data_IF_171047523406
#
_entry.id   IF_171047523406
#
_cell.length_a   1.000
_cell.length_b   1.000
_cell.length_c   1.000
_cell.angle_alpha   90.00
_cell.angle_beta   90.00
_cell.angle_gamma   90.00
#
_symmetry.space_group_name_H-M   'P 1'
#
loop_
_entity.id
_entity.type
_entity.pdbx_description
1 polymer ?
#
# COMPACT_ATOMS: atom_id res chain seq x y z
N UNK A 1 -1.67 -12.71 0.87
CA UNK A 1 -2.11 -14.78 1.58
C UNK A 1 -3.39 -14.95 1.88
N UNK A 2 -3.55 -14.57 3.06
CA UNK A 2 -4.97 -15.54 3.76
C UNK A 2 -5.45 -15.42 2.78
N UNK A 3 -6.27 -14.29 2.40
CA UNK A 3 -7.42 -14.06 1.30
C UNK A 3 -7.42 -14.17 0.07
N UNK A 4 -6.40 -14.45 -0.12
CA UNK A 4 -6.20 -15.01 -1.53
C UNK A 4 -6.10 -13.94 -2.38
N UNK A 5 -6.06 -12.72 -2.05
CA UNK A 5 -6.32 -11.46 -3.23
C UNK A 5 -5.11 -11.88 -3.84
N UNK A 6 -5.23 -11.28 -5.51
CA UNK A 6 -4.02 -11.06 -5.99
C UNK A 6 -3.34 -9.88 -5.98
N UNK A 7 -2.02 -9.72 -5.54
CA UNK A 7 -1.17 -8.94 -5.15
C UNK A 7 0.31 -8.57 -6.13
N UNK A 8 1.22 -7.52 -6.12
CA UNK A 8 1.91 -7.63 -6.62
C UNK A 8 2.97 -6.88 -5.68
N UNK A 9 4.74 -7.62 -5.79
CA UNK A 9 5.53 -6.38 -5.07
C UNK A 9 5.85 -6.00 -5.79
N UNK A 10 6.10 -4.52 -5.53
CA UNK A 10 6.84 -3.10 -6.11
C UNK A 10 7.96 -3.07 -5.90
N UNK A 11 9.50 -3.13 -6.11
CA UNK A 11 10.82 -2.81 -4.99
C UNK A 11 11.33 -1.71 -5.52
N UNK A 12 11.63 -0.89 -4.82
CA UNK A 12 12.43 0.35 -5.42
C UNK A 12 13.89 0.54 -5.22
N UNK A 13 15.03 0.44 -5.96
CA UNK A 13 16.26 0.66 -5.58
C UNK A 13 16.66 1.77 -4.76
N UNK A 14 15.45 3.07 -4.83
CA UNK A 14 15.92 4.36 -4.43
C UNK A 14 14.36 4.34 -2.80
N UNK A 15 14.50 5.28 -2.14
CA UNK A 15 13.52 5.52 -1.59
C UNK A 15 12.05 6.69 -2.39
N UNK A 16 11.61 6.39 -1.89
CA UNK A 16 9.98 6.43 -2.70
C UNK A 16 10.11 8.40 -2.90
N UNK A 17 8.94 8.23 -4.30
CA UNK A 17 8.49 10.27 -3.73
C UNK A 17 7.33 10.12 -2.97
N UNK A 18 7.05 8.72 -2.13
CA UNK A 18 5.56 9.26 -1.33
C UNK A 18 5.56 9.17 -0.31
N UNK A 19 4.35 10.28 0.60
CA UNK A 19 4.52 10.46 1.85
C UNK A 19 4.91 9.20 2.89
N UNK A 20 5.00 7.91 2.27
CA UNK A 20 5.15 6.75 3.45
C UNK A 20 6.82 7.10 3.54
N UNK A 21 7.42 7.87 2.87
CA UNK A 21 8.53 7.60 2.93
C UNK A 21 9.46 8.50 4.30
N UNK A 22 8.63 9.87 4.12
CA UNK A 22 8.65 10.54 5.23
C UNK A 22 7.71 9.94 6.92
N UNK A 23 6.76 9.16 6.88
CA UNK A 23 5.54 9.20 7.89
C UNK A 23 6.72 7.86 8.58
N UNK A 24 7.45 6.74 7.41
CA UNK A 24 7.94 5.91 8.10
C UNK A 24 9.33 6.16 9.33
N UNK A 25 10.00 6.95 9.02
CA UNK A 25 11.05 7.37 9.94
C UNK A 25 10.92 8.63 10.63
N UNK A 26 9.97 9.22 10.79
CA UNK A 26 9.47 10.20 11.56
C UNK A 26 9.72 9.54 13.12
N UNK A 27 10.39 10.49 13.84
CA UNK A 27 10.23 10.23 15.58
C UNK A 27 11.14 9.11 15.81
N UNK A 28 10.56 8.29 16.54
CA UNK A 28 11.47 6.98 16.65
C UNK A 28 10.99 5.83 15.58
N UNK A 29 10.13 6.28 14.73
CA UNK A 29 9.93 5.40 13.30
C UNK A 29 8.15 5.26 13.61
N UNK A 30 7.60 5.12 12.64
CA UNK A 30 6.23 4.71 12.82
C UNK A 30 5.66 3.52 11.73
N UNK A 31 5.17 2.72 12.36
CA UNK A 31 4.54 1.66 11.50
C UNK A 31 3.51 2.30 10.43
N UNK A 32 4.65 1.86 9.33
CA UNK A 32 4.02 1.74 7.96
C UNK A 32 3.70 1.19 6.85
N UNK A 33 2.47 1.13 6.70
CA UNK A 33 2.52 0.32 5.08
C UNK A 33 2.12 1.35 3.82
N UNK A 34 2.92 0.76 3.03
CA UNK A 34 2.90 1.76 1.49
C UNK A 34 2.08 0.29 0.52
N UNK A 35 0.60 1.06 -0.39
CA UNK A 35 -0.28 0.11 -1.07
C UNK A 35 -0.54 0.75 -2.05
N UNK A 36 -0.09 0.43 -3.57
CA UNK A 36 -0.05 0.99 -4.88
C UNK A 36 -1.27 0.66 -5.79
N UNK A 37 -1.53 1.52 -6.87
CA UNK A 37 -2.79 0.70 -7.41
C UNK A 37 -2.22 0.29 -8.97
N UNK A 38 -1.58 -0.24 -9.57
CA UNK A 38 -0.94 -0.48 -10.92
C UNK A 38 -1.09 0.38 -11.67
N UNK A 39 -0.76 1.39 -12.19
CA UNK A 39 -0.76 2.53 -13.31
C UNK A 39 0.17 2.61 -14.01
N UNK A 40 -0.56 3.56 -15.33
CA UNK A 40 0.08 3.85 -16.42
C UNK A 40 -0.30 5.40 -16.33
N UNK A 41 0.93 6.09 -16.86
CA UNK A 41 1.23 7.55 -17.23
C UNK A 41 0.88 8.40 -15.99
N UNK A 42 1.63 7.90 -14.88
CA UNK A 42 1.39 8.69 -13.63
C UNK A 42 1.88 10.12 -14.12
N UNK A 43 1.28 11.16 -13.27
CA UNK A 43 1.42 12.49 -13.17
C UNK A 43 1.22 13.03 -14.80
N UNK A 44 0.23 12.57 -15.78
CA UNK A 44 -0.16 12.74 -17.15
C UNK A 44 -1.53 13.22 -16.73
N UNK A 45 -2.10 14.56 -17.71
CA UNK A 45 -3.53 14.64 -18.32
C UNK A 45 -4.67 13.61 -18.14
N UNK A 46 -3.90 12.46 -18.25
CA UNK A 46 -4.91 11.17 -18.55
C UNK A 46 -4.08 10.28 -18.04
N UNK A 47 -4.43 9.40 -16.80
CA UNK A 47 -3.91 8.43 -16.28
C UNK A 47 -4.46 6.96 -16.97
N UNK A 48 -3.97 5.56 -16.60
CA UNK A 48 -4.70 4.65 -17.10
C UNK A 48 -4.66 3.21 -16.12
N UNK A 49 -5.35 2.28 -15.79
CA UNK A 49 -5.69 1.23 -14.63
C UNK A 49 -5.87 0.40 -15.01
N UNK A 50 -6.08 -0.61 -14.72
CA UNK A 50 -7.09 -2.16 -14.67
C UNK A 50 -8.21 -1.79 -13.76
N UNK A 51 -9.57 -2.10 -14.12
CA UNK A 51 -10.71 -2.03 -12.83
C UNK A 51 -10.42 -2.97 -12.36
N UNK A 52 -10.20 -4.09 -12.29
CA UNK A 52 -10.09 -5.10 -11.11
C UNK A 52 -8.82 -5.12 -10.11
N UNK A 53 -7.37 -4.18 -11.02
CA UNK A 53 -6.89 -3.83 -9.50
C UNK A 53 -7.23 -3.25 -8.93
N UNK A 54 -7.82 -1.72 -9.26
CA UNK A 54 -8.92 -1.34 -8.07
C UNK A 54 -9.51 -1.93 -7.62
N UNK A 55 -10.33 -2.92 -7.48
CA UNK A 55 -11.12 -3.71 -6.93
C UNK A 55 -10.40 -4.15 -5.59
N UNK A 56 -9.10 -5.18 -6.22
CA UNK A 56 -8.14 -5.77 -5.58
C UNK A 56 -7.59 -5.78 -4.28
N UNK A 57 -7.04 -3.80 -4.59
CA UNK A 57 -6.43 -2.82 -3.60
C UNK A 57 -7.37 -2.57 -2.88
N UNK A 58 -8.91 -2.25 -3.00
CA UNK A 58 -10.06 -1.72 -2.26
C UNK A 58 -10.03 -3.59 -1.24
N UNK A 59 -10.01 -4.52 -1.95
CA UNK A 59 -10.24 -5.62 -0.81
C UNK A 59 -8.86 -6.36 -0.04
N UNK A 60 -7.45 -5.26 -0.38
CA UNK A 60 -6.54 -5.59 0.61
C UNK A 60 -6.51 -4.66 1.49
N UNK A 61 -7.14 -3.26 0.93
CA UNK A 61 -7.10 -2.23 2.11
C UNK A 61 -7.89 -2.89 3.20
N UNK A 62 -9.20 -3.27 3.60
CA UNK A 62 -10.11 -3.87 3.96
C UNK A 62 -9.62 -5.20 4.77
N UNK A 63 -9.10 -5.69 4.16
CA UNK A 63 -8.52 -7.06 4.86
C UNK A 63 -7.83 -6.58 5.70
N UNK A 64 -6.41 -5.57 5.64
CA UNK A 64 -5.67 -5.15 6.39
C UNK A 64 -6.62 -4.33 7.31
N UNK A 65 -7.39 -3.57 7.07
CA UNK A 65 -8.10 -2.89 8.32
C UNK A 65 -9.03 -3.56 9.26
N UNK A 66 -9.66 -4.71 8.68
CA UNK A 66 -9.71 -5.55 9.90
C UNK A 66 -9.40 -6.29 10.31
N UNK A 67 -8.19 -6.83 9.88
CA UNK A 67 -6.84 -7.63 10.56
C UNK A 67 -6.45 -6.94 11.97
N UNK A 68 -5.98 -5.51 11.93
CA UNK A 68 -6.27 -4.91 13.24
C UNK A 68 -6.89 -4.93 13.75
N UNK A 69 -6.37 -5.56 15.33
CA UNK A 69 -6.85 -5.52 16.90
C UNK A 69 -6.77 -4.10 17.59
N UNK A 70 -7.99 -3.54 18.51
CA UNK A 70 -7.38 -2.59 19.41
C UNK A 70 -6.05 -3.13 20.09
N UNK A 71 -5.17 -2.03 20.25
CA UNK A 71 -4.10 -2.08 21.44
C UNK A 71 -2.84 -2.89 20.84
N UNK A 72 -2.97 -3.36 19.35
CA UNK A 72 -2.39 -4.15 18.87
C UNK A 72 -1.07 -3.59 18.33
N UNK A 73 0.40 -3.66 18.70
CA UNK A 73 1.39 -2.63 18.51
C UNK A 73 2.29 -4.04 17.33
N UNK A 74 2.39 -3.36 16.23
CA UNK A 74 2.85 -4.28 14.94
C UNK A 74 4.63 -4.70 15.23
N UNK A 75 3.90 -5.65 16.22
CA UNK A 75 5.40 -6.48 16.36
C UNK A 75 5.84 -7.27 14.97
N UNK A 76 5.36 -6.99 13.36
CA UNK A 76 5.23 -8.29 13.10
C UNK A 76 6.73 -8.60 12.24
#
# INVERSE_FOLDING_TARGET
EKNKIPYQIEADPRPTGTDARAIQVAQAGVATGLLSIPLRYMHTPSEMVDLEDIEHTVQLLVAVARSLKKGERGIW
#
